data_IF_091720551356
#
_entry.id   IF_091720551356
#
_cell.length_a   1.000
_cell.length_b   1.000
_cell.length_c   1.000
_cell.angle_alpha   90.00
_cell.angle_beta   90.00
_cell.angle_gamma   90.00
#
_symmetry.space_group_name_H-M   'P 1'
#
loop_
_entity.id
_entity.type
_entity.pdbx_description
1 polymer ?
#
# COMPACT_ATOMS: atom_id res chain seq x y z
N UNK A 1 -26.33 -1.31 -12.25
CA UNK A 1 -26.65 -0.98 -10.94
C UNK A 1 -25.41 -0.38 -9.86
N UNK A 2 -25.78 0.74 -9.21
CA UNK A 2 -24.83 1.25 -8.17
C UNK A 2 -24.86 0.72 -7.17
N UNK A 3 -23.30 0.42 -6.59
CA UNK A 3 -22.85 -0.14 -5.39
C UNK A 3 -23.47 0.67 -4.37
N UNK A 4 -24.30 -0.17 -3.19
CA UNK A 4 -24.30 0.72 -2.05
C UNK A 4 -23.17 1.30 -1.23
N UNK A 5 -23.31 1.77 -0.30
CA UNK A 5 -21.66 2.17 0.66
C UNK A 5 -21.92 1.62 1.68
N UNK A 6 -20.40 1.48 2.45
CA UNK A 6 -20.27 0.27 3.36
C UNK A 6 -19.57 1.12 4.55
N UNK A 7 -19.68 2.37 4.77
CA UNK A 7 -19.17 3.26 5.85
C UNK A 7 -18.74 2.73 7.04
N UNK A 8 -18.03 2.23 7.59
CA UNK A 8 -17.34 1.80 9.40
C UNK A 8 -16.58 2.83 9.85
N UNK A 9 -17.01 3.36 10.99
CA UNK A 9 -15.11 3.76 11.97
C UNK A 9 -14.89 2.70 12.37
N UNK A 10 -14.40 1.63 12.20
CA UNK A 10 -13.29 1.21 12.30
C UNK A 10 -13.39 -0.08 11.03
N UNK A 11 -12.54 -0.58 10.41
CA UNK A 11 -12.11 -1.05 9.97
C UNK A 11 -11.19 -2.92 10.00
N UNK A 12 -11.63 -4.22 10.20
CA UNK A 12 -10.62 -5.34 10.99
C UNK A 12 -10.85 -6.31 9.75
N UNK A 13 -9.61 -6.61 9.27
CA UNK A 13 -9.32 -8.05 8.48
C UNK A 13 -8.07 -8.47 9.05
N UNK A 14 -7.00 -7.92 9.49
CA UNK A 14 -6.09 -8.48 9.85
C UNK A 14 -6.45 -9.90 11.04
N UNK A 15 -5.36 -10.54 10.58
CA UNK A 15 -5.60 -12.09 11.21
C UNK A 15 -7.29 -12.96 11.19
N UNK A 16 -7.85 -12.10 10.16
CA UNK A 16 -8.99 -13.17 10.24
C UNK A 16 -9.20 -14.36 8.89
N UNK A 17 -10.29 -15.03 9.15
CA UNK A 17 -9.84 -15.98 7.70
C UNK A 17 -10.97 -15.42 7.19
N UNK A 18 -11.79 -15.65 6.07
CA UNK A 18 -12.80 -15.56 5.18
C UNK A 18 -13.95 -16.04 6.58
N UNK A 19 -14.83 -15.11 6.51
CA UNK A 19 -16.11 -15.64 7.44
C UNK A 19 -16.28 -15.72 9.04
N UNK A 20 -14.90 -14.80 9.43
CA UNK A 20 -14.44 -14.75 10.87
C UNK A 20 -15.19 -13.40 10.55
N UNK A 21 -15.70 -13.50 12.13
CA UNK A 21 -16.27 -12.18 12.97
C UNK A 21 -16.55 -11.07 12.07
N UNK A 22 -16.21 -9.77 11.75
CA UNK A 22 -16.19 -8.75 10.47
C UNK A 22 -15.76 -8.72 9.70
N UNK A 23 -14.95 -9.66 9.60
CA UNK A 23 -14.11 -10.12 8.43
C UNK A 23 -14.61 -9.10 6.87
N UNK A 24 -16.23 -10.22 6.66
CA UNK A 24 -16.70 -9.83 5.41
C UNK A 24 -17.09 -8.05 5.64
N UNK A 25 -17.84 -8.04 6.37
CA UNK A 25 -17.80 -6.95 6.57
C UNK A 25 -17.11 -5.37 6.05
N UNK A 26 -15.51 -5.70 6.94
CA UNK A 26 -14.65 -4.83 6.44
C UNK A 26 -13.97 -5.16 5.41
N UNK A 27 -14.26 -5.96 4.88
CA UNK A 27 -14.02 -6.00 3.37
C UNK A 27 -14.53 -5.48 2.04
N UNK A 28 -16.03 -5.63 2.64
CA UNK A 28 -16.92 -4.59 2.04
C UNK A 28 -16.72 -3.09 1.91
N UNK A 29 -16.56 -2.79 3.46
CA UNK A 29 -15.66 -1.17 3.57
C UNK A 29 -14.85 -0.81 2.85
N UNK A 30 -13.40 -1.68 3.07
CA UNK A 30 -12.44 -1.52 1.96
C UNK A 30 -12.90 -1.55 0.57
N UNK A 31 -13.50 -1.93 0.15
CA UNK A 31 -13.75 -2.14 -1.40
C UNK A 31 -14.43 -1.19 -1.84
N UNK A 32 -14.76 0.20 -0.69
CA UNK A 32 -15.30 1.38 -0.57
C UNK A 32 -14.23 2.64 -1.15
N UNK A 33 -12.80 2.31 -0.22
CA UNK A 33 -11.93 2.74 -0.71
C UNK A 33 -11.41 2.74 -2.27
N UNK A 34 -11.73 1.71 -2.80
CA UNK A 34 -10.92 0.99 -3.94
C UNK A 34 -11.78 1.61 -4.84
N UNK A 35 -12.97 1.46 -4.57
CA UNK A 35 -14.10 2.35 -5.29
C UNK A 35 -13.74 3.64 -5.52
N UNK A 36 -13.86 4.51 -4.13
CA UNK A 36 -13.58 5.70 -4.19
C UNK A 36 -12.09 6.18 -5.70
N UNK A 37 -11.00 5.84 -5.48
CA UNK A 37 -10.31 5.80 -6.65
C UNK A 37 -11.08 5.38 -7.65
N UNK A 38 -11.55 4.34 -8.51
CA UNK A 38 -12.04 3.90 -9.84
C UNK A 38 -13.12 5.09 -9.78
N UNK A 39 -14.00 5.69 -9.62
CA UNK A 39 -14.83 6.14 -9.95
C UNK A 39 -14.16 7.69 -9.98
N UNK A 40 -13.20 8.14 -9.27
CA UNK A 40 -11.84 9.06 -9.64
C UNK A 40 -11.71 9.05 -11.36
N UNK A 41 -11.02 7.92 -11.46
CA UNK A 41 -10.55 7.75 -12.38
C UNK A 41 -11.40 7.76 -13.63
N UNK A 42 -12.54 7.55 -13.77
CA UNK A 42 -13.49 6.73 -14.66
C UNK A 42 -13.99 8.58 -15.10
N UNK A 43 -14.31 9.43 -14.09
CA UNK A 43 -13.94 10.62 -13.97
C UNK A 43 -13.36 11.60 -14.87
N UNK A 44 -12.22 11.62 -14.48
CA UNK A 44 -10.87 11.85 -15.48
C UNK A 44 -10.62 11.37 -16.54
N UNK A 45 -11.23 10.32 -16.65
CA UNK A 45 -11.47 9.86 -18.42
C UNK A 45 -12.61 10.50 -18.87
N UNK A 46 -13.30 10.43 -18.60
CA UNK A 46 -14.75 10.61 -18.79
C UNK A 46 -15.76 11.97 -18.85
N UNK A 47 -15.35 12.77 -18.08
CA UNK A 47 -16.02 13.70 -17.14
C UNK A 47 -17.00 13.59 -16.91
N UNK A 48 -18.03 12.65 -16.86
CA UNK A 48 -19.28 11.57 -16.45
C UNK A 48 -19.42 12.10 -14.93
N UNK A 49 -20.49 12.96 -14.75
CA UNK A 49 -20.60 13.73 -13.76
C UNK A 49 -21.69 12.93 -12.31
N UNK A 50 -21.78 11.63 -13.05
CA UNK A 50 -22.71 10.56 -12.02
C UNK A 50 -21.21 9.66 -11.01
N UNK A 51 -20.08 9.57 -11.69
CA UNK A 51 -18.55 9.23 -11.10
C UNK A 51 -18.35 10.48 -10.57
N UNK A 52 -18.11 11.68 -10.55
CA UNK A 52 -17.63 12.97 -9.91
C UNK A 52 -18.91 13.02 -8.50
N UNK A 53 -19.78 12.79 -8.28
CA UNK A 53 -20.83 12.73 -7.83
C UNK A 53 -20.44 11.55 -7.11
N UNK A 54 -20.77 10.12 -6.86
CA UNK A 54 -19.95 9.16 -6.64
C UNK A 54 -18.81 8.93 -5.32
N UNK A 55 -17.72 9.50 -6.53
CA UNK A 55 -16.77 9.66 -5.48
C UNK A 55 -17.05 10.93 -4.69
N UNK A 56 -17.09 11.88 -4.61
CA UNK A 56 -17.41 13.02 -3.65
C UNK A 56 -18.22 12.37 -2.32
N UNK A 57 -19.43 11.53 -2.66
CA UNK A 57 -20.37 10.75 -1.48
C UNK A 57 -19.42 9.89 -0.95
N UNK A 58 -18.62 8.85 -1.62
CA UNK A 58 -17.54 8.15 -0.79
C UNK A 58 -17.16 9.10 0.30
N UNK A 59 -16.10 9.96 -0.29
CA UNK A 59 -15.26 10.90 0.35
C UNK A 59 -15.85 11.31 1.39
N UNK A 60 -17.01 12.18 1.81
CA UNK A 60 -17.41 12.48 2.02
C UNK A 60 -17.99 11.60 3.83
N UNK A 61 -18.35 10.51 3.54
CA UNK A 61 -19.30 9.92 4.46
C UNK A 61 -18.02 9.38 5.20
N UNK A 62 -16.99 8.79 4.10
CA UNK A 62 -15.38 8.41 4.93
C UNK A 62 -14.82 9.45 5.55
N UNK A 63 -14.42 10.43 5.44
CA UNK A 63 -13.63 11.53 6.07
C UNK A 63 -14.65 12.08 7.30
N UNK A 64 -15.55 11.49 7.39
CA UNK A 64 -16.45 12.11 8.61
C UNK A 64 -16.43 11.33 9.33
N UNK A 65 -17.06 9.83 9.01
CA UNK A 65 -16.89 9.25 10.33
C UNK A 65 -15.83 7.73 10.66
N UNK A 66 -14.59 8.04 9.61
CA UNK A 66 -13.71 7.34 9.99
C UNK A 66 -12.68 6.97 11.11
N UNK A 67 -12.18 5.99 12.26
CA UNK A 67 -11.22 6.74 13.04
C UNK A 67 -10.44 5.24 12.67
N UNK A 68 -9.11 5.84 12.23
CA UNK A 68 -7.57 4.69 12.14
C UNK A 68 -7.32 3.82 13.58
N UNK A 69 -7.12 2.56 13.04
CA UNK A 69 -7.18 1.77 14.28
C UNK A 69 -5.56 1.78 14.67
N UNK A 70 -4.88 2.52 13.37
CA UNK A 70 -3.67 2.27 13.30
C UNK A 70 -2.88 0.99 12.51
N UNK A 71 -3.77 -0.10 12.72
CA UNK A 71 -3.50 -1.78 11.98
C UNK A 71 -2.95 -1.32 10.56
N UNK A 72 -2.02 -1.20 10.10
CA UNK A 72 -1.49 -0.99 8.96
C UNK A 72 -1.93 -2.54 7.42
N UNK A 73 -2.55 -3.15 8.09
CA UNK A 73 -2.88 -4.64 7.80
C UNK A 73 -4.20 -4.16 7.20
N UNK A 74 -5.05 -3.58 8.23
CA UNK A 74 -6.59 -3.51 7.97
C UNK A 74 -6.96 -1.99 7.47
N UNK A 75 -5.61 -1.37 7.07
CA UNK A 75 -5.93 0.18 6.35
C UNK A 75 -5.13 0.29 5.02
N UNK A 76 -4.57 -0.69 4.79
CA UNK A 76 -3.43 -1.30 3.73
C UNK A 76 -3.96 -0.41 2.31
N UNK A 77 -5.15 -0.43 2.47
CA UNK A 77 -5.95 -0.16 0.56
C UNK A 77 -5.99 1.34 1.11
N UNK A 78 -6.64 1.91 2.39
CA UNK A 78 -6.95 2.94 2.24
C UNK A 78 -6.41 4.18 1.63
N UNK A 79 -4.84 4.53 1.20
CA UNK A 79 -4.55 5.21 0.43
C UNK A 79 -5.42 5.33 -1.21
N UNK A 80 -6.40 4.34 -1.12
CA UNK A 80 -6.64 4.38 -2.71
C UNK A 80 -8.34 5.26 -2.46
N UNK A 81 -8.70 5.25 -1.34
CA UNK A 81 -9.64 6.80 -0.51
C UNK A 81 -8.73 8.22 -1.10
N UNK A 82 -7.19 7.96 -0.49
CA UNK A 82 -6.96 9.16 -0.40
C UNK A 82 -6.48 9.55 -1.62
N UNK A 83 -5.97 8.83 -2.89
CA UNK A 83 -5.82 9.06 -4.03
C UNK A 83 -7.03 9.68 -4.46
N UNK A 84 -8.57 8.96 -4.65
CA UNK A 84 -9.54 9.37 -5.21
C UNK A 84 -9.87 10.21 -4.74
N UNK A 85 -9.50 11.01 -3.42
CA UNK A 85 -9.85 12.20 -3.27
C UNK A 85 -8.67 13.43 -3.81
N UNK A 86 -7.37 12.74 -3.93
CA UNK A 86 -6.65 14.15 -4.89
C UNK A 86 -6.97 14.62 -6.04
N UNK A 87 -7.68 13.08 -6.93
CA UNK A 87 -7.99 13.84 -8.06
C UNK A 87 -9.20 14.49 -8.38
N UNK A 88 -9.94 14.81 -6.85
CA UNK A 88 -11.34 15.73 -7.02
C UNK A 88 -11.62 16.80 -6.13
N UNK A 89 -10.35 16.71 -5.20
CA UNK A 89 -10.49 17.43 -4.42
C UNK A 89 -10.87 19.05 -4.26
N UNK A 90 -10.80 19.69 -5.62
CA UNK A 90 -11.13 20.98 -6.12
C UNK A 90 -12.74 21.17 -6.51
N UNK A 91 -13.62 20.10 -6.39
CA UNK A 91 -14.91 19.80 -6.57
C UNK A 91 -15.79 19.47 -4.85
N UNK A 92 -14.87 19.19 -4.17
CA UNK A 92 -15.61 19.13 -2.54
C UNK A 92 -15.76 20.61 -1.78
N UNK A 93 -16.48 19.78 -0.72
CA UNK A 93 -16.77 21.26 -0.07
C UNK A 93 -15.70 21.50 1.29
N UNK A 94 -15.30 22.75 1.36
CA UNK A 94 -14.43 23.32 2.12
C UNK A 94 -14.27 22.36 3.47
N UNK A 95 -15.29 21.95 4.13
CA UNK A 95 -15.55 20.94 5.26
C UNK A 95 -14.90 19.74 4.76
N UNK A 96 -15.58 19.04 3.60
CA UNK A 96 -14.69 17.80 3.63
C UNK A 96 -13.59 17.79 2.93
N UNK A 97 -12.95 19.16 2.37
CA UNK A 97 -11.16 18.92 2.60
C UNK A 97 -10.34 19.42 3.83
N UNK A 98 -11.23 19.71 4.46
CA UNK A 98 -10.28 19.87 6.03
C UNK A 98 -10.40 18.20 7.10
N UNK A 99 -11.71 18.06 6.86
CA UNK A 99 -11.50 16.81 7.33
C UNK A 99 -10.88 15.77 6.90
N UNK A 100 -10.76 15.61 5.38
CA UNK A 100 -9.18 14.42 4.92
C UNK A 100 -8.22 15.18 5.16
N UNK A 101 -7.83 16.55 4.99
CA UNK A 101 -6.45 17.03 5.79
C UNK A 101 -6.39 16.63 7.35
N UNK A 102 -7.49 16.48 7.99
CA UNK A 102 -7.34 15.92 9.34
C UNK A 102 -7.47 14.82 9.69
N UNK A 103 -7.87 13.93 8.71
CA UNK A 103 -7.35 12.36 8.71
C UNK A 103 -6.18 11.89 8.18
N UNK A 104 -5.61 13.13 7.23
CA UNK A 104 -4.11 12.66 7.21
C UNK A 104 -3.22 13.22 7.68
N UNK A 105 -3.10 14.20 8.32
CA UNK A 105 -2.44 14.13 10.26
C UNK A 105 -2.32 13.43 10.98
N UNK A 106 -3.63 12.77 10.91
CA UNK A 106 -4.18 11.73 12.19
C UNK A 106 -3.46 10.49 11.64
N UNK A 107 -2.99 10.50 10.62
CA UNK A 107 -2.69 8.88 9.62
C UNK A 107 -1.32 8.98 9.89
N UNK A 108 -0.49 9.96 9.49
CA UNK A 108 0.74 10.49 9.69
C UNK A 108 1.10 10.12 10.98
N UNK A 109 0.68 11.24 12.07
CA UNK A 109 1.18 11.24 13.35
C UNK A 109 0.96 9.83 13.96
N UNK A 110 -0.03 9.13 13.67
CA UNK A 110 -0.18 7.66 14.27
C UNK A 110 0.46 6.74 13.89
N UNK A 111 1.10 6.94 12.75
CA UNK A 111 1.53 5.70 11.78
C UNK A 111 3.37 5.88 12.10
N UNK A 112 3.42 7.43 12.46
CA UNK A 112 4.49 7.33 13.02
C UNK A 112 5.38 7.98 14.43
N UNK A 113 4.26 7.70 15.33
CA UNK A 113 4.30 8.04 16.34
C UNK A 113 5.18 6.41 17.25
N UNK A 114 4.71 6.55 18.31
CA UNK A 114 5.37 4.86 19.05
C UNK A 114 4.65 4.21 19.81
N UNK A 115 3.22 4.45 19.48
CA UNK A 115 1.93 3.77 19.79
C UNK A 115 1.95 2.84 17.72
N UNK A 116 2.41 0.67 18.53
CA UNK A 116 2.21 -0.03 17.53
C UNK A 116 0.91 -1.18 17.61
N UNK A 117 0.42 -1.21 16.62
CA UNK A 117 -0.62 -2.31 17.12
C UNK A 117 0.71 -3.67 16.00
N UNK A 118 0.57 -4.47 16.66
CA UNK A 118 1.50 -6.00 16.10
C UNK A 118 2.64 -6.41 17.14
N UNK A 119 3.46 -7.19 17.09
CA UNK A 119 4.56 -7.42 17.72
C UNK A 119 5.42 -6.83 17.08
N UNK A 120 6.50 -7.29 17.95
CA UNK A 120 8.32 -6.23 17.30
C UNK A 120 8.73 -6.62 16.15
N UNK A 121 8.46 -7.46 15.84
CA UNK A 121 8.67 -7.90 14.63
C UNK A 121 8.00 -7.41 13.38
N UNK A 122 7.14 -6.57 13.81
CA UNK A 122 6.21 -5.82 12.57
C UNK A 122 6.80 -4.44 12.26
N UNK A 123 7.58 -4.37 13.26
CA UNK A 123 8.42 -3.11 12.84
C UNK A 123 9.73 -3.30 12.15
N UNK A 124 9.99 -4.64 11.56
CA UNK A 124 10.57 -5.40 10.55
C UNK A 124 10.58 -5.57 8.97
N UNK A 125 9.19 -5.79 9.03
CA UNK A 125 8.50 -6.60 8.17
C UNK A 125 7.44 -5.43 7.14
N UNK A 126 6.86 -6.59 6.51
CA UNK A 126 5.82 -5.45 5.52
C UNK A 126 4.69 -4.64 6.28
N UNK A 127 4.26 -5.07 7.57
CA UNK A 127 3.61 -4.22 8.09
C UNK A 127 4.33 -2.85 8.71
N UNK A 128 5.68 -2.61 8.57
CA UNK A 128 5.93 -1.50 8.89
C UNK A 128 6.36 -0.82 7.87
N UNK A 129 6.57 -1.50 6.76
CA UNK A 129 6.36 -0.98 4.82
C UNK A 129 4.88 -0.45 5.15
N UNK A 130 3.88 -1.26 5.15
CA UNK A 130 2.33 -0.16 5.26
C UNK A 130 2.08 0.77 5.91
N UNK A 131 2.59 1.04 7.16
CA UNK A 131 2.98 1.98 7.85
C UNK A 131 3.53 3.54 7.24
N UNK A 132 4.87 3.32 6.66
CA UNK A 132 5.61 3.78 6.59
C UNK A 132 4.78 4.38 5.17
N UNK A 133 4.35 3.68 4.28
CA UNK A 133 3.53 4.01 3.09
C UNK A 133 1.86 5.13 3.27
N UNK A 134 1.49 4.68 4.39
CA UNK A 134 0.10 4.93 5.29
C UNK A 134 0.24 6.70 5.47
N UNK A 135 1.87 6.69 6.65
CA UNK A 135 2.14 7.62 6.63
C UNK A 135 2.69 8.92 5.63
N UNK A 136 3.21 8.18 4.71
CA UNK A 136 3.33 8.86 3.68
C UNK A 136 2.64 9.64 2.87
N UNK A 137 1.20 8.84 2.55
CA UNK A 137 0.20 9.20 2.33
C UNK A 137 -0.62 10.57 2.94
N UNK A 138 -0.38 9.93 4.89
CA UNK A 138 -1.44 11.28 5.12
C UNK A 138 -0.38 12.36 5.88
N UNK A 139 1.18 12.34 5.49
CA UNK A 139 1.57 13.64 5.50
C UNK A 139 1.62 14.65 4.04
N UNK A 140 1.45 14.15 3.01
CA UNK A 140 1.13 14.88 2.04
C UNK A 140 -0.08 15.25 1.78
N UNK A 141 -0.73 14.82 2.31
CA UNK A 141 -2.07 15.12 2.48
C UNK A 141 -2.53 15.75 3.54
N UNK A 142 -1.69 16.32 4.40
CA UNK A 142 -1.90 17.21 5.68
C UNK A 142 -1.63 18.41 5.43
N UNK A 143 -0.72 18.52 4.53
CA UNK A 143 0.44 19.71 3.83
C UNK A 143 1.21 20.01 4.76
N UNK A 144 1.47 19.61 6.09
CA UNK A 144 2.62 19.61 6.82
C UNK A 144 3.82 19.54 6.59
N UNK A 145 5.54 20.08 6.33
CA UNK A 145 6.40 19.65 5.67
C UNK A 145 7.27 18.94 7.48
N UNK A 146 7.02 19.19 8.37
CA UNK A 146 7.50 18.46 9.22
C UNK A 146 7.02 16.74 9.21
N UNK A 147 5.78 16.89 9.07
CA UNK A 147 5.10 15.64 8.87
C UNK A 147 6.18 14.85 7.62
N UNK A 148 6.04 15.40 6.25
CA UNK A 148 6.79 14.76 5.37
C UNK A 148 8.01 14.40 5.59
N UNK A 149 9.05 15.31 6.61
CA UNK A 149 10.31 15.20 6.74
C UNK A 149 10.10 13.60 7.70
N UNK A 150 9.79 13.62 9.15
CA UNK A 150 9.55 12.67 9.69
C UNK A 150 9.01 11.38 8.97
N UNK A 151 8.06 11.29 7.72
CA UNK A 151 7.79 10.07 7.01
C UNK A 151 8.81 9.81 6.45
N UNK A 152 9.95 10.64 5.30
CA UNK A 152 10.96 10.44 4.95
C UNK A 152 12.10 9.33 6.01
N UNK A 153 12.43 10.38 7.44
CA UNK A 153 13.24 9.62 7.83
C UNK A 153 13.03 8.06 8.25
N UNK A 154 11.27 7.66 8.81
CA UNK A 154 10.90 6.62 8.64
C UNK A 154 10.98 5.27 7.78
N UNK A 155 10.86 6.06 5.97
CA UNK A 155 11.10 5.70 5.39
C UNK A 155 12.72 4.64 5.31
N UNK A 156 13.29 5.89 5.52
CA UNK A 156 15.10 5.48 5.39
C UNK A 156 15.46 4.34 6.04
N UNK A 157 15.13 4.47 7.56
CA UNK A 157 15.29 3.66 8.53
C UNK A 157 14.80 2.63 8.21
N UNK A 158 13.88 2.27 7.80
CA UNK A 158 13.07 0.73 7.37
C UNK A 158 13.62 0.17 6.50
N UNK A 159 13.89 0.64 5.05
CA UNK A 159 14.64 0.53 4.25
C UNK A 159 15.43 -0.23 4.66
N UNK A 160 16.47 0.05 5.30
CA UNK A 160 18.12 0.28 5.54
C UNK A 160 17.54 -0.93 6.43
N UNK A 161 16.61 -1.42 7.67
CA UNK A 161 16.50 -2.28 8.44
C UNK A 161 16.39 -3.83 8.04
N UNK A 162 14.98 -3.32 6.63
CA UNK A 162 13.96 -4.62 6.00
C UNK A 162 15.01 -5.35 5.38
N UNK A 163 15.95 -4.67 4.35
CA UNK A 163 16.41 -5.13 3.61
C UNK A 163 17.81 -5.89 3.57
N UNK A 164 18.14 -7.55 3.71
CA UNK A 164 19.38 -7.58 3.92
C UNK A 164 20.43 -6.90 2.75
N UNK A 165 21.52 -7.09 3.06
CA UNK A 165 22.72 -6.47 2.23
C UNK A 165 22.51 -7.52 0.63
N UNK A 166 22.05 -8.80 0.79
CA UNK A 166 21.83 -9.43 -0.63
C UNK A 166 20.39 -9.50 -1.46
N UNK A 167 19.66 -8.04 -1.22
CA UNK A 167 18.62 -7.91 -1.15
C UNK A 167 17.09 -8.58 -1.01
N UNK A 168 17.53 -9.84 0.23
CA UNK A 168 16.50 -10.43 0.65
C UNK A 168 15.63 -9.41 1.87
N UNK A 169 14.19 -9.21 1.40
CA UNK A 169 13.51 -8.69 2.69
C UNK A 169 13.41 -9.74 3.75
N UNK A 170 13.32 -8.92 4.88
CA UNK A 170 13.00 -9.48 6.47
C UNK A 170 11.79 -10.90 6.34
N UNK A 171 10.95 -10.60 5.48
CA UNK A 171 9.58 -11.30 5.15
C UNK A 171 10.06 -12.59 4.67
N UNK A 172 10.73 -12.32 2.98
CA UNK A 172 11.47 -13.82 3.00
C UNK A 172 11.85 -14.88 3.51
N UNK A 173 13.00 -14.33 4.52
CA UNK A 173 13.88 -14.86 5.67
C UNK A 173 12.96 -15.73 6.54
N UNK A 174 11.26 -15.27 6.67
CA UNK A 174 10.51 -15.56 7.93
C UNK A 174 9.50 -16.59 7.56
N UNK A 175 9.13 -15.95 6.01
CA UNK A 175 7.75 -17.12 5.24
C UNK A 175 8.09 -17.78 4.10
N UNK A 176 9.25 -17.39 3.85
CA UNK A 176 9.75 -18.08 2.40
C UNK A 176 8.79 -18.44 1.24
N UNK A 177 8.37 -16.65 0.72
CA UNK A 177 7.27 -16.44 0.26
C UNK A 177 7.56 -15.38 -0.79
N UNK A 178 7.51 -15.48 -2.25
CA UNK A 178 8.06 -13.81 -2.82
C UNK A 178 6.57 -13.06 -3.33
N UNK A 179 5.01 -13.64 -2.92
CA UNK A 179 4.56 -12.90 -1.99
C UNK A 179 4.96 -11.76 -0.94
N UNK A 180 5.25 -12.24 -0.21
CA UNK A 180 5.75 -11.12 1.15
C UNK A 180 6.91 -10.48 0.42
N UNK A 181 7.45 -10.63 -0.50
CA UNK A 181 8.32 -9.99 -1.25
C UNK A 181 7.99 -8.78 -1.66
N UNK A 182 6.65 -9.08 -2.20
CA UNK A 182 6.17 -7.94 -3.40
C UNK A 182 5.18 -7.06 -2.13
N UNK A 183 4.47 -7.81 -1.10
CA UNK A 183 3.35 -7.28 -0.24
C UNK A 183 4.56 -6.48 0.63
N UNK A 184 6.15 -6.56 1.05
CA UNK A 184 6.56 -5.56 1.94
C UNK A 184 7.38 -4.83 1.01
N UNK A 185 7.54 -4.79 -0.41
CA UNK A 185 8.69 -3.60 -0.99
C UNK A 185 7.39 -2.98 -2.35
N UNK A 186 6.01 -3.32 -2.37
CA UNK A 186 5.28 -2.37 -3.06
C UNK A 186 4.90 -1.39 -2.65
N UNK A 187 4.45 -1.33 -0.98
CA UNK A 187 4.12 -0.07 -0.38
C UNK A 187 5.43 1.17 -0.14
N UNK A 188 7.08 0.49 0.03
CA UNK A 188 8.06 0.99 -0.28
C UNK A 188 7.89 1.94 -1.24
N UNK A 189 7.96 1.60 -2.71
CA UNK A 189 7.98 1.83 -3.65
C UNK A 189 6.70 2.58 -3.74
N UNK A 190 5.67 2.82 -3.24
CA UNK A 190 4.33 3.68 -3.47
C UNK A 190 4.64 4.21 -2.53
N UNK A 191 5.40 4.70 -1.33
CA UNK A 191 5.51 6.28 -0.90
C UNK A 191 6.74 6.77 -1.45
N UNK A 192 8.15 6.13 -2.08
CA UNK A 192 8.93 6.89 -2.96
C UNK A 192 8.51 7.54 -3.84
N UNK A 193 7.14 6.71 -4.35
CA UNK A 193 6.34 7.04 -5.85
C UNK A 193 5.69 9.03 -5.45
N UNK A 194 4.66 8.95 -4.14
CA UNK A 194 4.22 9.69 -3.53
C UNK A 194 5.39 11.07 -3.25
N UNK A 195 6.60 10.80 -2.89
CA UNK A 195 7.92 11.73 -2.80
C UNK A 195 8.28 12.20 -4.04
N UNK A 196 8.32 11.72 -4.81
CA UNK A 196 8.88 11.59 -6.38
C UNK A 196 7.79 12.93 -7.06
N UNK A 197 6.37 12.65 -6.83
CA UNK A 197 5.32 13.48 -7.06
C UNK A 197 5.60 14.98 -6.69
N UNK A 198 5.91 15.12 -5.32
CA UNK A 198 6.16 16.16 -4.83
C UNK A 198 7.72 16.72 -4.88
N UNK A 199 8.33 16.44 -6.02
CA UNK A 199 9.79 16.73 -6.48
C UNK A 199 10.98 15.98 -5.50
N UNK A 200 10.64 15.28 -4.45
CA UNK A 200 11.73 14.02 -3.60
C UNK A 200 11.89 13.24 -4.13
N UNK A 201 13.70 12.82 -3.95
CA UNK A 201 13.84 11.84 -4.18
C UNK A 201 14.29 10.72 -3.24
N UNK A 202 13.03 9.93 -2.91
CA UNK A 202 13.40 8.92 -1.47
C UNK A 202 14.13 7.92 -2.31
N UNK A 203 14.03 7.76 -3.24
CA UNK A 203 14.51 6.19 -3.96
C UNK A 203 15.37 6.22 -3.95
N UNK A 204 16.57 7.38 -5.07
CA UNK A 204 17.92 7.73 -4.92
C UNK A 204 18.38 8.26 -4.25
N UNK A 205 18.06 8.24 -2.53
CA UNK A 205 18.43 8.28 -1.47
C UNK A 205 19.30 7.06 -1.24
N UNK A 206 20.70 7.60 -0.54
CA UNK A 206 21.44 6.47 0.05
C UNK A 206 21.50 6.15 0.42
N UNK A 207 20.31 4.79 1.20
CA UNK A 207 20.75 4.57 2.33
C UNK A 207 21.96 3.10 2.82
N UNK A 208 22.57 3.74 3.54
CA UNK A 208 23.52 2.92 3.80
C UNK A 208 23.14 1.11 3.82
N UNK A 209 23.49 0.43 2.75
CA UNK A 209 23.56 -1.17 2.52
C UNK A 209 22.06 -1.29 1.99
N UNK A 210 21.89 -2.47 1.15
CA UNK A 210 20.47 -3.10 0.64
C UNK A 210 19.33 -2.10 0.38
N UNK A 211 19.82 -1.44 -0.59
CA UNK A 211 18.37 -0.65 -1.00
C UNK A 211 17.27 -1.55 -2.03
N UNK A 212 15.79 -0.23 -1.70
CA UNK A 212 15.17 -0.75 -2.86
C UNK A 212 15.10 -1.38 -4.18
N UNK A 213 16.30 -0.67 -5.01
CA UNK A 213 16.73 -1.23 -6.74
C UNK A 213 17.51 -2.99 -6.03
N UNK A 214 18.57 -2.97 -4.74
CA UNK A 214 19.46 -4.26 -4.44
C UNK A 214 17.86 -5.36 -4.56
N UNK A 215 16.96 -5.18 -3.84
CA UNK A 215 15.61 -6.14 -3.66
C UNK A 215 14.86 -6.21 -4.67
N UNK A 216 14.54 -5.33 -5.62
CA UNK A 216 14.01 -5.21 -7.11
C UNK A 216 15.12 -6.03 -8.06
N UNK A 217 16.77 -6.09 -7.90
CA UNK A 217 17.22 -6.94 -8.49
C UNK A 217 17.58 -8.50 -8.02
N UNK A 218 17.11 -8.42 -7.06
CA UNK A 218 17.05 -10.03 -6.28
C UNK A 218 15.82 -10.52 -6.59
N UNK A 219 15.01 -10.27 -6.43
CA UNK A 219 13.19 -10.74 -6.67
C UNK A 219 13.62 -10.96 -8.61
N UNK A 220 14.08 -10.15 -9.43
CA UNK A 220 14.03 -10.28 -10.56
C UNK A 220 14.11 -11.54 -11.49
N UNK A 221 14.90 -12.71 -10.48
CA UNK A 221 15.01 -14.25 -11.93
C UNK A 221 13.31 -14.71 -11.65
N UNK A 222 12.83 -14.54 -10.20
CA UNK A 222 11.61 -15.18 -10.01
C UNK A 222 10.56 -14.49 -10.77
N UNK A 223 10.59 -13.41 -10.83
CA UNK A 223 9.86 -12.44 -11.62
C UNK A 223 9.71 -12.99 -13.48
N UNK A 224 11.10 -13.26 -13.72
CA UNK A 224 11.22 -13.18 -15.04
C UNK A 224 10.83 -14.79 -15.28
N UNK A 225 10.42 -15.46 -14.50
CA UNK A 225 10.00 -16.94 -14.86
C UNK A 225 11.03 -17.98 -14.38
N UNK A 226 12.41 -17.53 -14.28
CA UNK A 226 14.11 -17.83 -14.48
C UNK A 226 13.75 -18.94 -13.82
N UNK A 227 13.32 -18.91 -12.51
CA UNK A 227 13.09 -18.98 -11.05
C UNK A 227 12.10 -19.66 -10.32
N UNK A 228 11.64 -20.65 -10.26
CA UNK A 228 10.20 -21.02 -9.74
C UNK A 228 10.69 -20.77 -8.37
N UNK A 229 9.46 -20.48 -7.53
CA UNK A 229 9.19 -20.71 -6.55
C UNK A 229 7.86 -21.47 -5.93
N UNK A 230 7.94 -22.23 -5.17
CA UNK A 230 6.76 -22.91 -4.25
C UNK A 230 6.83 -21.99 -2.93
N UNK A 231 5.94 -21.44 -2.59
CA UNK A 231 5.55 -20.38 -1.89
C UNK A 231 5.08 -21.13 -0.51
N UNK A 232 5.30 -20.62 0.90
CA UNK A 232 5.33 -21.03 2.26
C UNK A 232 6.12 -22.81 2.85
N UNK A 233 6.67 -22.88 1.90
CA UNK A 233 7.61 -24.48 2.37
C UNK A 233 7.81 -24.34 3.52
N UNK A 234 8.57 -22.74 4.23
CA UNK A 234 9.25 -22.95 5.24
C UNK A 234 8.72 -21.84 6.16
N UNK A 235 7.87 -21.28 6.11
CA UNK A 235 7.46 -20.67 6.63
C UNK A 235 7.08 -20.49 8.27
N UNK A 236 7.75 -19.69 8.87
CA UNK A 236 7.64 -19.99 10.26
C UNK A 236 6.34 -19.55 11.29
N UNK A 237 5.25 -18.78 9.95
CA UNK A 237 4.72 -17.64 10.54
C UNK A 237 3.45 -18.45 10.82
N UNK A 238 2.59 -18.98 12.44
CA UNK A 238 1.34 -19.27 12.15
C UNK A 238 0.42 -19.04 11.52
N UNK A 239 0.21 -18.39 11.36
CA UNK A 239 -1.04 -17.80 10.50
C UNK A 239 -1.03 -18.33 9.17
N UNK A 240 0.18 -18.37 8.59
CA UNK A 240 0.20 -18.67 6.79
C UNK A 240 -0.45 -19.86 6.82
N UNK A 241 0.44 -21.01 8.24
CA UNK A 241 -0.32 -21.98 7.65
C UNK A 241 -1.68 -22.34 8.34
N UNK A 242 -2.16 -21.49 9.24
CA UNK A 242 -3.91 -21.46 9.26
C UNK A 242 -4.52 -21.19 7.79
N UNK A 243 -3.84 -20.07 6.89
CA UNK A 243 -4.54 -19.85 5.42
C UNK A 243 -4.36 -20.90 4.69
N UNK A 244 -3.20 -21.76 4.58
CA UNK A 244 -3.30 -23.01 3.91
C UNK A 244 -4.02 -23.79 4.42
N UNK A 245 -4.22 -23.87 5.22
CA UNK A 245 -5.17 -25.01 6.31
C UNK A 245 -6.58 -24.94 5.97
N UNK A 246 -6.96 -23.40 5.43
CA UNK A 246 -8.37 -22.57 5.00
C UNK A 246 -8.51 -22.94 3.92
N UNK A 247 -7.69 -23.40 2.69
CA UNK A 247 -7.36 -23.44 1.52
C UNK A 247 -7.34 -21.58 0.65
N UNK A 248 -6.79 -20.76 1.74
CA UNK A 248 -7.19 -19.69 1.12
C UNK A 248 -6.21 -19.14 -0.06
N UNK A 249 -6.68 -18.74 -1.31
CA UNK A 249 -6.02 -18.61 -2.81
C UNK A 249 -4.75 -17.91 -2.35
N UNK A 250 -3.48 -18.25 -2.69
CA UNK A 250 -2.19 -17.84 -2.64
C UNK A 250 -1.61 -18.46 -1.84
N UNK A 251 -1.87 -18.89 -0.90
CA UNK A 251 -1.12 -19.26 0.74
C UNK A 251 -0.26 -20.87 0.35
N UNK A 252 0.02 -21.57 -0.93
CA UNK A 252 0.50 -22.71 -1.27
C UNK A 252 0.86 -22.85 -2.90
N UNK A 253 1.70 -23.48 -2.89
CA UNK A 253 1.46 -23.51 -4.27
C UNK A 253 2.80 -22.90 -5.32
N UNK A 254 2.82 -23.06 -6.64
CA UNK A 254 3.95 -21.91 -7.22
C UNK A 254 3.41 -20.83 -7.26
N UNK A 255 4.31 -19.48 -7.02
CA UNK A 255 4.41 -18.29 -7.05
C UNK A 255 3.88 -17.83 -8.46
N UNK A 256 3.34 -16.99 -8.37
CA UNK A 256 2.76 -15.97 -9.41
C UNK A 256 3.24 -14.92 -9.62
N UNK A 257 4.24 -14.78 -11.04
CA UNK A 257 5.27 -13.87 -11.40
C UNK A 257 4.25 -12.87 -11.71
N UNK A 258 2.82 -12.63 -11.90
CA UNK A 258 1.94 -12.05 -12.41
C UNK A 258 1.58 -10.72 -11.50
N UNK A 259 2.18 -11.46 -9.80
CA UNK A 259 1.71 -10.46 -8.58
C UNK A 259 2.96 -9.28 -8.77
N UNK A 260 4.14 -9.89 -9.10
CA UNK A 260 5.13 -8.42 -8.78
C UNK A 260 4.87 -7.31 -10.24
N UNK A 261 3.84 -7.46 -11.39
CA UNK A 261 3.81 -6.39 -12.17
C UNK A 261 3.63 -5.04 -11.85
N UNK A 262 2.54 -4.74 -10.55
CA UNK A 262 2.34 -3.61 -9.90
C UNK A 262 4.11 -3.37 -9.49
N UNK A 263 4.30 -3.56 -8.51
CA UNK A 263 5.64 -3.40 -8.13
C UNK A 263 6.88 -2.78 -9.03
N UNK A 264 6.83 -3.61 -9.92
CA UNK A 264 7.85 -3.43 -11.28
C UNK A 264 7.50 -2.33 -12.27
N UNK A 265 6.25 -2.17 -12.41
CA UNK A 265 5.67 -0.81 -13.23
C UNK A 265 5.99 0.21 -11.90
N UNK A 266 5.58 0.37 -11.10
CA UNK A 266 5.98 2.10 -10.04
C UNK A 266 7.94 1.23 -9.90
N UNK A 267 8.60 0.73 -10.14
CA UNK A 267 10.13 0.75 -10.12
C UNK A 267 10.04 1.65 -11.46
N UNK A 268 9.89 0.86 -13.11
CA UNK A 268 10.17 1.92 -13.93
C UNK A 268 9.66 2.90 -13.84
N UNK A 269 8.81 3.69 -12.90
CA UNK A 269 8.88 5.08 -13.05
C UNK A 269 10.41 5.99 -12.51
N UNK A 270 10.43 5.30 -11.46
CA UNK A 270 11.58 6.11 -10.23
C UNK A 270 12.90 5.67 -11.13
N UNK A 271 12.56 4.40 -11.41
CA UNK A 271 14.29 3.82 -12.34
C UNK A 271 14.30 3.49 -13.49
N UNK A 272 14.69 3.80 -14.69
CA UNK A 272 14.50 3.47 -15.94
C UNK A 272 14.80 1.83 -16.53
N UNK A 273 15.70 1.50 -15.29
CA UNK A 273 16.74 0.15 -15.05
C UNK A 273 15.72 -0.91 -15.27
N UNK A 274 14.44 -1.08 -14.68
CA UNK A 274 13.24 -1.70 -14.35
C UNK A 274 12.22 -2.23 -15.55
N UNK A 275 12.12 -0.82 -16.68
CA UNK A 275 11.51 -0.78 -17.86
C UNK A 275 11.20 -1.92 -18.65
N UNK A 276 12.51 -2.50 -18.32
CA UNK A 276 12.49 -3.95 -19.47
C UNK A 276 11.57 -5.14 -18.44
N UNK A 277 11.43 -5.18 -17.22
CA UNK A 277 10.70 -6.21 -16.57
C UNK A 277 9.12 -5.69 -16.28
N UNK A 278 8.59 -4.72 -16.12
CA UNK A 278 7.43 -4.44 -16.08
C UNK A 278 6.92 -4.22 -17.58
N UNK A 279 7.40 -4.10 -18.61
CA UNK A 279 7.32 -4.56 -20.09
C UNK A 279 6.86 -5.89 -20.05
N UNK A 280 7.69 -6.92 -19.70
CA UNK A 280 7.46 -8.43 -19.56
C UNK A 280 6.53 -8.99 -19.02
N UNK A 281 6.15 -8.03 -17.49
CA UNK A 281 5.33 -8.32 -17.08
C UNK A 281 3.94 -8.16 -18.06
N UNK A 282 3.87 -7.30 -18.66
CA UNK A 282 2.62 -6.86 -19.09
C UNK A 282 1.60 -6.06 -18.11
N UNK A 283 2.35 -5.30 -17.37
CA UNK A 283 1.49 -4.48 -16.06
C UNK A 283 0.32 -3.62 -16.81
N UNK A 284 -1.18 -3.99 -15.95
CA UNK A 284 -1.74 -3.07 -16.46
C UNK A 284 -2.51 -2.19 -15.10
N UNK A 285 -1.26 -0.93 -15.07
CA UNK A 285 -1.57 0.03 -14.29
C UNK A 285 -2.72 0.33 -14.04
N UNK A 286 -3.58 -0.20 -12.64
CA UNK A 286 -4.98 0.62 -12.00
C UNK A 286 -5.24 2.28 -12.03
N UNK A 287 -3.89 2.64 -12.05
CA UNK A 287 -3.77 4.37 -11.51
C UNK A 287 -3.01 5.11 -12.02
N UNK A 288 -3.01 6.06 -12.72
CA UNK A 288 -1.51 7.16 -12.69
C UNK A 288 -2.07 8.53 -11.93
N UNK A 289 -2.39 8.44 -10.44
CA UNK A 289 -1.72 9.46 -9.97
C UNK A 289 -1.53 9.35 -9.12
N UNK A 290 -0.17 10.15 -8.89
CA UNK A 290 -0.04 10.98 -7.43
C UNK A 290 0.58 12.28 -7.58
N UNK A 291 0.40 13.36 -7.15
CA UNK A 291 0.69 14.95 -7.45
C UNK A 291 1.61 15.24 -8.45
N UNK A 292 0.82 15.72 -9.48
CA UNK A 292 1.23 16.75 -10.51
C UNK A 292 0.85 17.88 -10.17
#
# INVERSE_FOLDING_TARGET
MARELHPRAVVHTQGLLPHEQDRDASVLSQEDWRQTLIQALAWCITGNQAYEAKVAAYIDVWVAGYLPSFNPIDEADLVDLLFGFDFVQERLSPSTVDKARQLGRQMATGYLGTRRVGDPSTGLNNWQSHRVKLATAGAYLSGDPALVAAAREGFLAHVSGNIGTDGRTYDFNQRDAMHYVVYDLEPLMMAASMAAAHGDDWYGMASSQGGLAAALRWLKPYAAGDNPHEEFVHSTVRFDARRAAAHVEGYSGLWQRKEASNLYWIASRLDPQFTPMANALNAQPVVRALFA
#
